data_IF_041848421431
#
_entry.id   IF_041848421431
#
_cell.length_a   1.000
_cell.length_b   1.000
_cell.length_c   1.000
_cell.angle_alpha   90.00
_cell.angle_beta   90.00
_cell.angle_gamma   90.00
#
_symmetry.space_group_name_H-M   'P 1'
#
loop_
_entity.id
_entity.type
_entity.pdbx_description
1 polymer ?
#
# COMPACT_ATOMS: atom_id res chain seq x y z
N UNK A 1 -16.32 9.12 14.98
CA UNK A 1 -16.65 8.23 15.17
C UNK A 1 -18.13 7.85 15.72
N UNK A 2 -19.12 7.53 15.80
CA UNK A 2 -20.42 6.81 16.39
C UNK A 2 -20.35 5.42 16.52
N UNK A 3 -18.95 4.70 15.84
CA UNK A 3 -18.75 3.20 16.10
C UNK A 3 -17.77 2.89 15.81
N UNK A 4 -16.99 1.62 16.36
CA UNK A 4 -15.76 1.15 16.07
C UNK A 4 -15.69 0.83 14.12
N UNK A 5 -16.71 0.38 13.46
CA UNK A 5 -16.81 0.27 12.44
C UNK A 5 -16.90 1.28 11.47
N UNK A 6 -17.20 2.67 11.80
CA UNK A 6 -17.04 3.93 10.79
C UNK A 6 -15.72 4.17 11.33
N UNK A 7 -14.91 3.95 12.22
CA UNK A 7 -13.52 4.14 12.46
C UNK A 7 -12.47 3.78 11.51
N UNK A 8 -13.26 2.25 11.56
CA UNK A 8 -12.12 1.34 10.73
C UNK A 8 -12.62 1.39 9.19
N UNK A 9 -13.55 2.09 8.74
CA UNK A 9 -13.89 2.46 7.45
C UNK A 9 -12.68 3.50 6.95
N UNK A 10 -13.04 4.22 7.74
CA UNK A 10 -12.12 5.58 7.55
C UNK A 10 -10.67 5.51 7.82
N UNK A 11 -9.95 4.85 8.16
CA UNK A 11 -8.87 4.11 8.91
C UNK A 11 -8.71 3.45 7.21
N UNK A 12 -9.49 2.46 6.73
CA UNK A 12 -8.90 1.60 5.72
C UNK A 12 -8.50 2.55 4.51
N UNK A 13 -9.69 3.34 4.48
CA UNK A 13 -9.65 4.82 3.23
C UNK A 13 -8.39 5.39 3.08
N UNK A 14 -8.40 5.81 4.53
CA UNK A 14 -6.53 6.19 4.94
C UNK A 14 -5.73 6.03 4.16
N UNK A 15 -5.42 4.62 4.93
CA UNK A 15 -4.10 3.63 4.57
C UNK A 15 -4.51 3.02 2.85
N UNK A 16 -5.17 2.90 2.33
CA UNK A 16 -5.58 3.00 0.85
C UNK A 16 -4.80 4.07 0.13
N UNK A 17 -5.37 5.23 0.61
CA UNK A 17 -4.71 6.40 0.12
C UNK A 17 -3.48 6.93 0.22
N UNK A 18 -2.89 6.35 1.62
CA UNK A 18 -1.70 6.53 1.60
C UNK A 18 -0.34 5.68 1.10
N UNK A 19 -0.75 4.44 1.34
CA UNK A 19 0.30 3.91 0.73
C UNK A 19 -0.27 3.86 -1.38
N UNK A 20 -1.23 3.93 -1.82
CA UNK A 20 -1.18 4.02 -3.01
C UNK A 20 -0.92 5.20 -4.10
N UNK A 21 -1.34 6.60 -3.10
CA UNK A 21 -0.90 7.79 -3.53
C UNK A 21 -0.46 8.77 -3.02
N UNK A 22 0.04 8.98 -1.61
CA UNK A 22 0.98 9.42 -1.37
C UNK A 22 2.12 9.58 -1.52
N UNK A 23 2.82 10.38 -1.92
CA UNK A 23 4.36 10.53 -2.47
C UNK A 23 5.13 11.01 -0.95
N UNK A 24 6.68 10.01 -1.74
CA UNK A 24 7.10 10.23 -0.37
C UNK A 24 8.67 10.78 -0.87
N UNK A 25 9.28 12.09 -0.32
CA UNK A 25 10.68 12.44 -0.70
C UNK A 25 11.97 11.48 -0.43
N UNK A 26 11.54 10.93 0.55
CA UNK A 26 12.68 9.41 0.97
C UNK A 26 12.74 9.04 -0.02
N UNK A 27 11.65 7.96 -0.41
CA UNK A 27 12.05 7.14 -0.98
C UNK A 27 12.47 7.50 -2.37
N UNK A 28 12.24 8.73 -3.22
CA UNK A 28 12.34 9.40 -4.00
C UNK A 28 14.01 9.34 -3.76
N UNK A 29 14.63 9.58 -3.00
CA UNK A 29 15.94 9.78 -2.92
C UNK A 29 16.92 8.88 -2.62
N UNK A 30 16.06 8.01 -2.04
CA UNK A 30 16.62 6.73 -1.52
C UNK A 30 17.06 5.51 -2.18
N UNK A 31 15.28 5.32 -2.87
CA UNK A 31 15.32 4.02 -3.70
C UNK A 31 14.70 4.54 -5.46
N UNK A 32 14.03 5.68 -5.20
CA UNK A 32 14.09 6.36 -6.55
C UNK A 32 12.30 6.01 -6.83
N UNK A 33 11.43 5.68 -6.24
CA UNK A 33 10.37 5.46 -5.89
C UNK A 33 9.40 6.63 -5.38
N UNK A 34 7.87 6.64 -5.52
CA UNK A 34 7.51 7.64 -5.49
C UNK A 34 6.00 7.12 -4.57
N UNK A 35 5.64 5.89 -4.38
CA UNK A 35 4.77 5.69 -3.24
C UNK A 35 4.93 4.42 -1.96
N UNK A 36 4.29 4.25 -1.08
CA UNK A 36 5.24 3.27 -0.26
C UNK A 36 4.60 1.94 -1.00
N UNK A 37 4.20 1.89 -1.37
CA UNK A 37 3.36 0.73 -2.70
C UNK A 37 4.39 0.74 -3.76
N UNK A 38 4.87 1.57 -4.38
CA UNK A 38 5.90 1.07 -5.31
C UNK A 38 7.22 0.51 -4.58
N UNK A 39 7.29 1.16 -3.40
CA UNK A 39 8.47 0.47 -2.56
C UNK A 39 8.28 -0.83 -1.94
N UNK A 40 7.49 -1.51 -1.85
CA UNK A 40 6.74 -2.61 -1.32
C UNK A 40 7.21 -3.44 -2.39
N UNK A 41 6.75 -3.33 -4.29
CA UNK A 41 7.02 -3.82 -5.57
C UNK A 41 8.61 -4.00 -5.71
N UNK A 42 9.06 -2.47 -5.29
CA UNK A 42 10.61 -2.49 -5.57
C UNK A 42 11.61 -3.36 -4.98
N UNK A 43 11.29 -3.70 -3.54
CA UNK A 43 12.05 -4.40 -2.57
C UNK A 43 11.08 -5.84 -2.71
N UNK A 44 10.24 -6.24 -3.11
CA UNK A 44 9.95 -7.78 -3.51
C UNK A 44 10.51 -8.14 -4.55
N UNK A 45 10.90 -7.20 -5.58
CA UNK A 45 11.55 -7.48 -6.78
C UNK A 45 13.09 -7.69 -6.66
N UNK A 46 13.86 -6.71 -5.58
CA UNK A 46 14.53 -7.43 -5.29
C UNK A 46 15.26 -8.56 -4.28
N UNK A 47 14.26 -8.48 -3.39
CA UNK A 47 14.78 -10.28 -2.48
C UNK A 47 12.84 -10.56 -1.96
N UNK A 48 12.60 -11.54 -2.69
CA UNK A 48 11.24 -11.88 -2.59
C UNK A 48 10.86 -13.00 -1.90
N UNK A 49 11.81 -13.68 -1.57
CA UNK A 49 12.28 -14.35 -0.68
C UNK A 49 11.92 -14.12 1.23
N UNK A 50 12.01 -13.11 1.32
CA UNK A 50 11.73 -11.86 2.57
C UNK A 50 10.04 -11.72 2.37
N UNK A 51 9.27 -11.90 1.43
CA UNK A 51 7.41 -12.02 1.46
C UNK A 51 7.13 -13.06 1.66
N UNK A 52 5.70 -12.99 2.13
CA UNK A 52 5.19 -14.51 2.11
C UNK A 52 4.31 -14.45 0.94
N UNK A 53 3.56 -13.36 0.34
CA UNK A 53 3.17 -12.87 -0.71
C UNK A 53 3.43 -11.63 -1.57
N UNK A 54 3.01 -12.20 -3.08
CA UNK A 54 3.00 -11.22 -4.09
C UNK A 54 2.61 -9.59 -3.64
N UNK A 55 3.00 -8.46 -3.91
CA UNK A 55 2.07 -7.27 -3.27
C UNK A 55 1.07 -7.03 -4.78
N UNK A 56 0.84 -7.64 -5.59
CA UNK A 56 -0.29 -7.73 -6.51
C UNK A 56 -1.89 -8.04 -5.64
N UNK A 57 -1.21 -9.04 -4.74
CA UNK A 57 -2.50 -10.00 -4.06
C UNK A 57 -2.95 -8.38 -3.09
N UNK A 58 -2.21 -7.14 -2.58
CA UNK A 58 -2.95 -6.42 -1.88
C UNK A 58 -3.74 -5.83 -2.99
N UNK A 59 -3.36 -5.05 -4.10
CA UNK A 59 -3.96 -4.49 -4.96
C UNK A 59 -4.90 -5.15 -5.47
N UNK A 60 -5.19 -6.24 -5.57
CA UNK A 60 -6.38 -6.97 -6.35
C UNK A 60 -7.42 -7.01 -5.04
N UNK A 61 -7.15 -7.58 -3.97
CA UNK A 61 -7.72 -7.03 -2.47
C UNK A 61 -8.23 -5.93 -1.97
N UNK A 62 -7.72 -4.95 -2.32
CA UNK A 62 -7.89 -3.11 -2.54
C UNK A 62 -8.88 -2.98 -3.58
N UNK A 63 -8.87 -3.33 -4.96
CA UNK A 63 -9.24 -2.98 -5.78
C UNK A 63 -10.38 -3.62 -7.01
N UNK A 64 -10.13 -4.50 -6.60
CA UNK A 64 -11.23 -5.84 -7.25
C UNK A 64 -12.74 -6.44 -6.18
N UNK A 65 -12.27 -6.34 -5.58
CA UNK A 65 -13.76 -6.02 -3.92
C UNK A 65 -14.46 -5.13 -4.55
N UNK A 66 -14.27 -4.16 -5.27
CA UNK A 66 -15.29 -2.93 -5.73
C UNK A 66 -15.79 -2.53 -7.10
N UNK A 67 -15.69 -4.36 -8.38
CA UNK A 67 -16.79 -4.28 -8.95
C UNK A 67 -18.16 -5.50 -8.88
#
# INVERSE_FOLDING_TARGET
YQNIDEMKQDLNKFLIFYNFNRGHGGLRKEIKVRTPYEALEYWYNLKPDLFIRKPDMFRSVVFESRE
#
